data_IF_811052466173
#
_entry.id   IF_811052466173
#
_cell.length_a   1.000
_cell.length_b   1.000
_cell.length_c   1.000
_cell.angle_alpha   90.00
_cell.angle_beta   90.00
_cell.angle_gamma   90.00
#
_symmetry.space_group_name_H-M   'P 1'
#
loop_
_entity.id
_entity.type
_entity.pdbx_description
1 polymer ?
#
# COMPACT_ATOMS: atom_id res chain seq x y z
N UNK A 1 26.94 1.37 3.33
CA UNK A 1 26.23 2.62 2.57
C UNK A 1 25.22 2.36 2.76
N UNK A 2 24.19 3.98 3.60
CA UNK A 2 23.19 3.92 4.15
C UNK A 2 22.34 3.94 2.72
N UNK A 3 21.45 3.02 2.75
CA UNK A 3 20.33 2.84 1.59
C UNK A 3 19.32 3.98 1.81
N UNK A 4 19.48 5.21 2.27
CA UNK A 4 18.26 6.28 2.80
C UNK A 4 16.83 6.16 1.60
N UNK A 5 16.34 5.00 2.32
CA UNK A 5 14.98 4.76 2.00
C UNK A 5 13.57 6.00 1.74
N UNK A 6 13.12 5.77 1.04
CA UNK A 6 12.27 7.03 0.97
C UNK A 6 10.95 7.12 2.15
N UNK A 7 10.97 5.53 2.82
CA UNK A 7 9.64 5.19 3.38
C UNK A 7 10.62 4.44 4.84
N UNK A 8 11.66 5.20 5.40
CA UNK A 8 12.26 4.94 6.45
C UNK A 8 11.71 5.10 8.27
N UNK A 9 11.47 6.41 7.60
CA UNK A 9 10.64 7.06 9.32
C UNK A 9 8.93 6.49 9.24
N UNK A 10 8.68 5.35 8.68
CA UNK A 10 7.19 4.95 8.37
C UNK A 10 7.39 3.42 9.22
N UNK A 11 6.42 2.98 9.63
CA UNK A 11 6.73 1.86 10.30
C UNK A 11 6.32 0.40 9.85
N UNK A 12 6.52 -0.60 10.05
CA UNK A 12 6.61 -1.77 8.70
C UNK A 12 5.28 -1.86 8.30
N UNK A 13 3.90 -1.85 9.09
CA UNK A 13 2.86 -1.62 9.17
C UNK A 13 2.38 0.04 9.29
N UNK A 14 1.60 0.67 8.28
CA UNK A 14 1.03 1.67 8.10
C UNK A 14 -0.30 1.57 8.33
N UNK A 15 -0.83 3.13 8.62
CA UNK A 15 -2.80 3.21 8.31
C UNK A 15 -2.81 3.69 6.94
N UNK A 16 -3.87 4.18 7.09
CA UNK A 16 -4.74 4.70 5.87
C UNK A 16 -4.25 6.14 5.91
N UNK A 17 -4.02 7.13 6.58
CA UNK A 17 -3.62 8.88 6.71
C UNK A 17 -2.01 8.44 6.57
N UNK A 18 -1.08 7.35 6.69
CA UNK A 18 0.04 7.05 6.19
C UNK A 18 0.39 7.04 5.03
N UNK A 19 -0.81 5.78 4.14
CA UNK A 19 -0.58 5.54 3.11
C UNK A 19 -0.83 6.78 2.03
N UNK A 20 -1.65 7.24 2.56
CA UNK A 20 -1.94 8.46 1.95
C UNK A 20 -0.77 9.91 1.73
N UNK A 21 -0.16 9.56 2.84
CA UNK A 21 0.89 10.80 2.26
C UNK A 21 2.34 10.12 1.77
N UNK A 22 2.23 8.57 1.91
CA UNK A 22 3.17 7.71 0.96
C UNK A 22 2.93 8.10 -0.62
N UNK A 23 1.54 7.98 -0.74
CA UNK A 23 1.19 8.45 -2.18
C UNK A 23 1.10 9.67 -2.46
N UNK A 24 1.68 10.44 -1.92
CA UNK A 24 2.02 12.26 -2.30
C UNK A 24 0.70 12.73 -1.73
N UNK A 25 -0.21 12.40 -0.81
CA UNK A 25 -0.97 13.05 -0.19
C UNK A 25 -2.53 12.97 -0.90
N UNK A 26 -2.69 12.06 -1.26
CA UNK A 26 -4.08 11.60 -2.01
C UNK A 26 -5.25 11.55 -0.87
N UNK A 27 -6.57 12.04 -1.40
CA UNK A 27 -7.91 12.11 -0.81
C UNK A 27 -8.03 10.76 -0.35
N UNK A 28 -8.74 10.60 1.22
CA UNK A 28 -8.69 9.32 1.86
C UNK A 28 -9.77 8.32 1.10
N UNK A 29 -10.72 9.38 0.05
CA UNK A 29 -11.80 8.29 -0.44
C UNK A 29 -11.28 7.54 -1.71
N UNK A 30 -9.87 7.81 -2.45
CA UNK A 30 -9.15 7.39 -3.38
C UNK A 30 -8.04 6.43 -2.91
N UNK A 31 -7.80 6.91 -1.39
CA UNK A 31 -6.59 5.52 -0.15
C UNK A 31 -8.09 4.37 0.00
N UNK A 32 -9.03 4.82 0.24
CA UNK A 32 -9.96 2.91 0.44
C UNK A 32 -10.58 2.79 -0.46
N UNK A 33 -10.35 3.18 -1.95
CA UNK A 33 -10.93 2.70 -3.02
C UNK A 33 -9.75 1.56 -3.16
N UNK A 34 -8.22 2.38 -3.23
CA UNK A 34 -7.07 1.48 -3.68
C UNK A 34 -7.01 0.34 -2.31
N UNK A 35 -7.26 0.22 -1.43
CA UNK A 35 -7.82 -0.74 -0.41
C UNK A 35 -8.98 -1.53 -0.25
N UNK A 36 -10.20 -0.84 -0.93
CA UNK A 36 -11.24 -1.90 -0.85
C UNK A 36 -11.28 -3.21 -2.13
N UNK A 37 -10.37 -2.02 -3.51
CA UNK A 37 -10.48 -3.19 -5.01
C UNK A 37 -9.01 -3.54 -5.20
N UNK A 38 -8.35 -3.85 -3.66
CA UNK A 38 -7.17 -4.40 -3.44
C UNK A 38 -6.01 -4.27 -4.27
N UNK A 39 -5.98 -3.15 -4.80
CA UNK A 39 -5.07 -2.43 -5.73
C UNK A 39 -3.77 -2.71 -4.54
N UNK A 40 -3.83 -2.33 -3.56
CA UNK A 40 -2.70 -2.45 -2.58
C UNK A 40 -3.13 -3.42 -1.31
N UNK A 41 -2.36 -4.21 -0.97
CA UNK A 41 -2.77 -5.60 -0.59
C UNK A 41 -2.67 -4.73 1.23
N UNK A 42 -3.50 -5.57 2.14
CA UNK A 42 -4.12 -5.01 2.89
C UNK A 42 -4.62 -5.78 4.03
N UNK A 43 -4.50 -5.55 5.30
CA UNK A 43 -5.57 -6.18 6.18
C UNK A 43 -6.60 -5.66 6.91
N UNK A 44 -7.72 -5.60 7.12
CA UNK A 44 -8.64 -5.07 7.88
C UNK A 44 -8.64 -5.73 9.20
N UNK A 45 -8.40 -4.60 10.16
CA UNK A 45 -8.53 -5.49 11.65
C UNK A 45 -9.63 -4.15 12.42
N UNK A 46 -11.17 -4.62 12.68
CA UNK A 46 -12.22 -4.42 13.03
C UNK A 46 -12.70 -2.94 12.17
N UNK A 47 -12.32 -1.91 13.02
CA UNK A 47 -12.31 -0.29 11.45
C UNK A 47 -11.31 -0.04 10.75
N UNK A 48 -10.50 -0.56 11.06
CA UNK A 48 -9.02 0.41 10.15
C UNK A 48 -8.36 -0.97 9.59
N UNK A 49 -7.85 -0.19 8.39
CA UNK A 49 -6.94 -0.90 7.83
C UNK A 49 -5.30 -0.70 8.14
N UNK A 50 -4.70 -1.93 8.44
CA UNK A 50 -3.38 -2.11 8.37
C UNK A 50 -2.63 -2.25 7.04
N UNK A 51 -1.92 -1.82 6.59
CA UNK A 51 -0.79 -2.28 5.36
C UNK A 51 0.24 -2.56 5.71
N UNK A 52 0.83 -3.22 5.26
CA UNK A 52 2.49 -3.64 5.33
C UNK A 52 3.16 -2.68 4.67
N UNK A 53 4.32 -1.98 4.80
CA UNK A 53 5.13 -0.63 4.16
C UNK A 53 5.03 -1.09 2.74
N UNK A 54 5.67 -2.80 2.66
CA UNK A 54 6.10 -2.83 1.82
C UNK A 54 5.25 -2.96 0.34
N UNK A 55 4.45 -3.32 0.51
CA UNK A 55 3.03 -3.15 0.00
C UNK A 55 2.78 -1.91 -1.35
N UNK A 56 2.68 -0.84 0.23
CA UNK A 56 2.68 0.39 -0.83
C UNK A 56 3.92 0.92 -1.85
N UNK A 57 4.81 0.42 -1.32
CA UNK A 57 6.25 0.48 -1.87
C UNK A 57 6.07 -0.31 -3.60
N UNK A 58 5.39 -1.82 -3.20
CA UNK A 58 5.36 -3.01 -4.76
C UNK A 58 4.64 -1.90 -5.73
N UNK A 59 3.51 -1.65 -4.79
CA UNK A 59 2.33 -0.64 -5.73
C UNK A 59 3.22 0.30 -6.32
N UNK A 60 3.91 1.46 -5.49
CA UNK A 60 4.81 2.63 -6.41
C UNK A 60 5.77 2.53 -7.23
N UNK A 61 6.52 1.02 -7.07
CA UNK A 61 7.51 0.44 -8.11
C UNK A 61 7.00 -0.01 -8.81
N UNK A 62 5.69 -0.29 -9.41
CA UNK A 62 5.07 -0.80 -10.31
C UNK A 62 5.46 -2.49 -10.66
N UNK A 63 5.38 -3.35 -9.47
CA UNK A 63 5.51 -4.53 -9.58
C UNK A 63 4.10 -5.72 -10.26
N UNK A 64 4.12 -5.57 -11.56
CA UNK A 64 3.18 -6.47 -12.04
C UNK A 64 3.76 -7.90 -11.95
N UNK A 65 3.24 -8.00 -10.86
CA UNK A 65 2.72 -10.10 -10.45
C UNK A 65 1.63 -10.60 -11.15
N UNK A 66 1.61 -10.47 -12.32
CA UNK A 66 0.67 -11.53 -13.02
C UNK A 66 -0.61 -12.30 -12.33
N UNK A 67 -1.57 -11.31 -12.76
CA UNK A 67 -2.36 -12.47 -12.99
C UNK A 67 -2.74 -13.09 -14.55
N UNK A 68 -1.94 -13.58 -14.99
CA UNK A 68 -2.25 -14.51 -15.84
C UNK A 68 -2.50 -16.37 -15.41
N UNK A 69 -3.89 -17.10 -14.69
CA UNK A 69 -4.14 -18.40 -14.22
C UNK A 69 -5.48 -18.30 -14.22
N UNK A 70 -6.26 -17.57 -14.65
CA UNK A 70 -7.59 -18.25 -14.83
C UNK A 70 -7.97 -18.36 -16.60
N UNK A 71 -7.05 -19.17 -16.93
CA UNK A 71 -7.34 -19.96 -17.62
C UNK A 71 -7.22 -21.69 -18.16
N UNK A 72 -8.13 -22.11 -17.54
CA UNK A 72 -8.86 -23.54 -17.61
C UNK A 72 -9.96 -23.95 -16.74
#
# INVERSE_FOLDING_TARGET
MKKQSMFENYPDVVEVDDLRKMLGGISKKLAYRLLSDQEIRSVRVGRTYKIPKICVIEYLMGEESLQTLDHT
#
